data_IF_845707916817
#
_entry.id   IF_845707916817
#
_cell.length_a   1.000
_cell.length_b   1.000
_cell.length_c   1.000
_cell.angle_alpha   90.00
_cell.angle_beta   90.00
_cell.angle_gamma   90.00
#
_symmetry.space_group_name_H-M   'P 1'
#
loop_
_entity.id
_entity.type
_entity.pdbx_description
1 polymer ?
#
# COMPACT_ATOMS: atom_id res chain seq x y z
N UNK A 1 -17.01 -19.71 -14.12
CA UNK A 1 -16.69 -19.22 -12.53
C UNK A 1 -15.88 -17.76 -12.54
N UNK A 2 -16.06 -17.29 -11.78
CA UNK A 2 -15.64 -15.41 -11.69
C UNK A 2 -13.98 -15.42 -10.79
N UNK A 3 -13.45 -15.00 -11.57
CA UNK A 3 -12.60 -14.90 -11.10
C UNK A 3 -12.23 -12.80 -9.94
N UNK A 4 -11.77 -13.12 -9.22
CA UNK A 4 -11.75 -11.51 -8.15
C UNK A 4 -10.28 -11.04 -8.02
N UNK A 5 -10.43 -9.70 -7.93
CA UNK A 5 -8.59 -9.13 -8.29
C UNK A 5 -7.82 -10.42 -6.90
N UNK A 6 -6.90 -10.39 -7.16
CA UNK A 6 -5.35 -10.94 -5.96
C UNK A 6 -5.71 -9.89 -5.05
N UNK A 7 -5.77 -10.55 -3.77
CA UNK A 7 -5.60 -9.65 -2.54
C UNK A 7 -3.22 -9.97 -1.93
N UNK A 8 -3.00 -9.06 -2.03
CA UNK A 8 -1.16 -9.30 -2.19
C UNK A 8 -1.12 -9.57 -0.26
N UNK A 9 -0.14 -10.08 -0.26
CA UNK A 9 0.14 -10.15 1.09
C UNK A 9 1.18 -9.53 1.89
N UNK A 10 1.45 -8.79 2.39
CA UNK A 10 2.67 -7.55 2.37
C UNK A 10 3.16 -8.21 4.36
N UNK A 11 4.60 -8.23 4.35
CA UNK A 11 4.92 -8.40 5.69
C UNK A 11 5.27 -7.38 6.30
N UNK A 12 4.48 -6.92 7.44
CA UNK A 12 5.00 -5.83 8.34
C UNK A 12 5.92 -6.40 9.56
N UNK A 13 5.82 -5.47 10.39
CA UNK A 13 7.07 -5.64 11.21
C UNK A 13 6.48 -4.76 12.56
N UNK A 14 6.07 -3.71 12.25
CA UNK A 14 5.60 -2.56 13.21
C UNK A 14 4.15 -2.34 12.90
N UNK A 15 3.45 -2.44 14.22
CA UNK A 15 2.19 -2.44 13.67
C UNK A 15 1.64 -0.76 13.56
N UNK A 16 2.36 0.28 14.49
CA UNK A 16 2.28 1.81 14.72
C UNK A 16 2.68 2.31 13.44
N UNK A 17 3.64 1.99 13.02
CA UNK A 17 4.42 2.83 11.65
C UNK A 17 3.36 1.81 10.00
N UNK A 18 2.38 1.18 10.57
CA UNK A 18 1.97 0.74 9.28
C UNK A 18 0.73 1.26 9.14
N UNK A 19 0.25 1.65 10.38
CA UNK A 19 -1.06 2.14 10.65
C UNK A 19 -0.79 3.77 10.27
N UNK A 20 0.35 4.82 10.52
CA UNK A 20 1.03 5.56 10.00
C UNK A 20 1.06 6.12 8.22
N UNK A 21 1.58 4.70 7.86
CA UNK A 21 2.06 4.91 6.38
C UNK A 21 0.13 4.17 5.72
N UNK A 22 -0.15 3.30 6.02
CA UNK A 22 -1.51 3.14 5.07
C UNK A 22 -2.77 3.75 5.56
N UNK A 23 -3.13 3.67 7.09
CA UNK A 23 -3.92 4.32 7.01
C UNK A 23 -3.94 5.78 7.01
N UNK A 24 -3.40 6.34 7.82
CA UNK A 24 -3.18 7.93 8.25
C UNK A 24 -2.68 8.92 6.85
N UNK A 25 -1.89 8.39 6.43
CA UNK A 25 -0.91 9.03 5.07
C UNK A 25 -1.79 8.50 3.83
N UNK A 26 -1.66 7.25 3.56
CA UNK A 26 -2.24 6.52 2.15
C UNK A 26 -3.78 6.38 2.03
N UNK A 27 -4.49 6.54 3.13
CA UNK A 27 -5.78 6.66 3.17
C UNK A 27 -6.38 5.91 3.21
N UNK A 28 -6.06 4.74 3.23
CA UNK A 28 -6.71 3.31 3.47
C UNK A 28 -7.46 2.93 4.91
N UNK A 29 -8.69 2.24 4.85
CA UNK A 29 -9.17 2.30 6.16
C UNK A 29 -9.36 0.39 6.47
N UNK A 30 -9.39 0.18 7.78
CA UNK A 30 -8.85 -1.17 8.12
C UNK A 30 -10.20 -2.17 7.93
N UNK A 31 -10.41 -3.36 7.17
CA UNK A 31 -11.66 -3.52 7.68
C UNK A 31 -11.78 -5.35 8.42
N UNK A 32 -10.67 -5.34 9.07
CA UNK A 32 -10.47 -6.06 9.85
C UNK A 32 -9.24 -6.63 10.38
N UNK A 33 -9.27 -7.26 11.75
CA UNK A 33 -7.83 -6.97 12.50
C UNK A 33 -8.38 -8.57 12.99
N UNK A 34 -7.06 -9.49 13.22
CA UNK A 34 -7.24 -10.90 13.67
C UNK A 34 -5.48 -11.58 14.37
N UNK A 35 -5.86 -11.35 16.13
CA UNK A 35 -4.95 -12.36 16.94
C UNK A 35 -5.30 -13.51 16.50
N UNK A 36 -4.94 -14.58 17.32
CA UNK A 36 -5.11 -15.60 17.72
C UNK A 36 -5.54 -15.81 19.20
N UNK A 37 -4.18 -14.64 20.09
CA UNK A 37 -4.43 -14.37 20.91
C UNK A 37 -4.00 -12.82 21.12
N UNK A 38 -4.35 -12.08 22.51
CA UNK A 38 -3.99 -10.80 22.97
C UNK A 38 -2.23 -11.05 22.97
N UNK A 39 -1.61 -10.02 22.24
CA UNK A 39 -0.03 -10.12 22.05
C UNK A 39 0.66 -10.94 21.15
N UNK A 40 0.03 -12.02 20.30
CA UNK A 40 0.37 -12.14 19.19
C UNK A 40 0.52 -11.30 18.03
N UNK A 41 1.12 -11.83 16.90
CA UNK A 41 1.36 -11.60 15.28
C UNK A 41 0.33 -10.74 14.89
N UNK A 42 -0.07 -9.63 14.27
CA UNK A 42 -1.45 -9.20 13.96
C UNK A 42 -1.27 -9.37 12.28
N UNK A 43 -2.74 -9.89 12.11
CA UNK A 43 -3.17 -10.16 10.75
C UNK A 43 -4.16 -8.90 10.70
N UNK A 44 -3.58 -8.26 9.42
CA UNK A 44 -4.37 -6.76 9.18
C UNK A 44 -5.13 -6.80 7.95
N UNK A 45 -6.60 -6.68 7.30
CA UNK A 45 -7.11 -6.34 6.07
C UNK A 45 -7.38 -4.67 5.64
N UNK A 46 -7.00 -4.44 4.98
CA UNK A 46 -7.25 -2.57 4.69
C UNK A 46 -7.30 -2.65 3.32
N UNK A 47 -8.01 -1.48 2.61
CA UNK A 47 -8.86 -1.18 1.35
C UNK A 47 -8.86 -0.05 1.07
N UNK A 48 -8.57 0.90 0.12
CA UNK A 48 -9.26 1.56 -0.32
C UNK A 48 -9.72 1.98 -2.00
N UNK A 49 -11.14 2.06 -2.34
CA UNK A 49 -11.66 1.67 -3.23
C UNK A 49 -11.71 -0.08 -3.30
N UNK A 50 -11.31 -0.64 -4.42
CA UNK A 50 -11.53 -1.65 -5.00
C UNK A 50 -10.05 -2.82 -4.70
N UNK A 51 -9.08 -1.81 -4.16
CA UNK A 51 -8.11 -2.17 -3.42
C UNK A 51 -8.03 -3.22 -2.29
N UNK A 52 -7.50 -4.30 -2.30
CA UNK A 52 -7.24 -4.77 -0.96
C UNK A 52 -5.96 -5.19 -0.60
N UNK A 53 -5.23 -5.21 0.87
CA UNK A 53 -4.15 -5.14 1.03
C UNK A 53 -4.54 -6.38 2.14
N UNK A 54 -3.53 -7.04 2.38
CA UNK A 54 -3.59 -7.93 3.70
C UNK A 54 -1.89 -7.27 4.40
N UNK A 55 -2.00 -7.36 6.04
CA UNK A 55 -0.40 -6.69 6.39
C UNK A 55 -0.21 -7.72 7.57
N UNK A 56 0.86 -8.49 7.68
CA UNK A 56 0.55 -9.82 8.08
C UNK A 56 2.01 -9.74 8.95
N UNK A 57 2.23 -9.86 10.00
CA UNK A 57 3.12 -9.62 11.25
C UNK A 57 3.64 -11.63 11.40
N UNK A 58 3.27 -12.51 10.33
CA UNK A 58 3.60 -13.72 10.90
C UNK A 58 4.55 -14.08 9.68
N UNK A 59 5.48 -14.93 10.63
CA UNK A 59 6.77 -15.06 10.20
C UNK A 59 6.15 -16.33 9.17
N UNK A 60 6.50 -16.17 7.92
CA UNK A 60 6.47 -16.57 6.50
C UNK A 60 5.39 -16.56 5.95
N UNK A 61 4.62 -15.59 5.92
CA UNK A 61 3.73 -14.59 5.34
C UNK A 61 4.14 -13.40 4.70
N UNK A 62 4.42 -13.19 3.45
CA UNK A 62 5.22 -12.80 2.42
C UNK A 62 6.60 -12.16 2.70
N UNK A 63 7.40 -11.84 1.91
CA UNK A 63 8.50 -11.59 2.21
C UNK A 63 8.94 -9.91 1.88
N UNK A 64 9.33 -9.67 2.66
CA UNK A 64 10.15 -7.90 2.62
C UNK A 64 10.73 -8.07 1.77
N UNK A 65 10.70 -6.58 1.17
CA UNK A 65 10.90 -6.30 0.12
C UNK A 65 10.21 -6.70 -1.27
N UNK A 66 9.20 -6.95 -0.61
CA UNK A 66 8.14 -7.61 -2.12
C UNK A 66 7.47 -5.67 -2.75
N UNK A 67 7.46 -5.94 -3.87
CA UNK A 67 6.78 -4.93 -5.17
C UNK A 67 5.53 -4.96 -5.15
N UNK A 68 4.16 -4.46 -5.06
CA UNK A 68 3.36 -4.29 -5.70
C UNK A 68 2.87 -2.95 -6.41
N UNK A 69 2.19 -3.25 -7.84
CA UNK A 69 1.38 -2.19 -8.22
C UNK A 69 -0.06 -2.22 -8.45
N UNK A 70 -0.39 -0.46 -8.21
CA UNK A 70 -1.59 -0.01 -7.54
C UNK A 70 -2.19 0.48 -9.02
N UNK A 71 -2.68 0.58 -10.08
CA UNK A 71 -3.52 1.23 -11.14
C UNK A 71 -4.42 2.41 -9.87
N UNK A 72 -4.16 3.72 -10.41
CA UNK A 72 -4.93 4.91 -10.16
C UNK A 72 -5.67 5.58 -10.97
N UNK A 73 -6.71 5.83 -11.32
CA UNK A 73 -7.18 5.83 -12.04
C UNK A 73 -6.83 7.74 -12.92
N UNK A 74 -6.90 8.42 -10.98
CA UNK A 74 -7.01 9.92 -10.92
C UNK A 74 -5.47 9.99 -9.98
N UNK A 75 -4.27 9.43 -10.30
CA UNK A 75 -3.20 9.60 -9.73
C UNK A 75 -2.66 10.89 -9.60
N UNK A 76 -2.83 12.03 -10.20
CA UNK A 76 -2.72 13.13 -9.98
C UNK A 76 -3.08 13.81 -8.90
N UNK A 77 -4.15 13.82 -9.02
CA UNK A 77 -5.57 13.99 -7.59
C UNK A 77 -4.98 12.97 -6.30
N UNK A 78 -4.43 11.95 -6.49
CA UNK A 78 -4.01 11.15 -5.04
C UNK A 78 -2.73 11.76 -4.56
N UNK A 79 -1.54 11.83 -5.86
CA UNK A 79 -0.68 12.73 -5.59
C UNK A 79 -0.74 13.64 -4.65
N UNK A 80 -1.34 14.69 -5.60
CA UNK A 80 -2.00 16.05 -4.67
C UNK A 80 -2.52 15.77 -3.05
N UNK A 81 -3.02 14.53 -2.91
CA UNK A 81 -3.80 14.40 -1.57
C UNK A 81 -3.06 14.00 -0.67
N UNK A 82 -1.77 13.41 -1.25
CA UNK A 82 -0.55 12.34 -0.43
C UNK A 82 0.50 14.08 -0.03
N UNK A 83 0.98 14.64 -0.79
CA UNK A 83 1.12 16.39 -0.37
C UNK A 83 0.88 16.94 0.68
N UNK A 84 -0.39 16.75 0.46
CA UNK A 84 -1.34 17.82 1.62
C UNK A 84 -1.30 16.85 2.67
N UNK A 85 -1.02 15.85 3.30
CA UNK A 85 -0.74 15.02 4.52
C UNK A 85 0.35 15.11 4.85
N UNK A 86 1.01 15.47 5.86
CA UNK A 86 2.57 15.30 6.11
C UNK A 86 2.72 14.18 6.53
N UNK A 87 3.81 13.52 6.39
CA UNK A 87 4.15 12.05 6.83
C UNK A 87 6.00 11.91 6.72
N UNK A 88 5.88 12.45 8.02
CA UNK A 88 7.84 12.65 7.82
C UNK A 88 8.47 13.72 6.83
N UNK A 89 9.09 13.66 6.18
CA UNK A 89 10.11 14.46 5.18
C UNK A 89 9.85 13.69 3.90
N UNK A 90 8.66 12.69 3.55
CA UNK A 90 8.16 12.13 2.45
C UNK A 90 7.51 12.65 1.43
N UNK A 91 7.99 12.97 0.29
CA UNK A 91 7.51 13.23 -0.79
C UNK A 91 8.09 13.36 -1.72
N UNK A 92 6.63 11.61 -2.41
CA UNK A 92 7.07 11.40 -3.74
C UNK A 92 6.91 11.93 -4.89
N UNK A 93 7.42 11.81 -6.02
CA UNK A 93 7.14 12.68 -7.14
C UNK A 93 6.47 11.82 -8.21
N UNK A 94 6.00 12.12 -8.89
CA UNK A 94 5.48 11.68 -10.24
C UNK A 94 6.66 11.50 -11.36
N UNK A 95 6.29 10.09 -11.92
CA UNK A 95 7.85 10.24 -13.16
C UNK A 95 7.14 9.28 -14.28
N UNK A 96 6.91 9.81 -15.22
CA UNK A 96 6.75 8.87 -16.74
C UNK A 96 7.76 8.23 -16.81
N UNK A 97 7.38 6.97 -17.32
CA UNK A 97 8.09 5.84 -17.77
C UNK A 97 8.26 5.58 -18.78
N UNK A 98 9.13 4.73 -19.82
CA UNK A 98 9.37 4.34 -21.17
C UNK A 98 8.29 3.95 -21.79
N UNK A 99 7.88 2.96 -21.11
CA UNK A 99 6.56 1.67 -21.31
C UNK A 99 5.34 2.52 -21.70
N UNK A 100 5.12 3.75 -21.02
CA UNK A 100 3.48 4.58 -21.27
C UNK A 100 2.87 4.52 -20.11
N UNK A 101 3.68 4.42 -18.50
CA UNK A 101 2.71 4.61 -17.48
C UNK A 101 3.43 6.06 -16.68
N UNK A 102 3.06 6.87 -15.54
CA UNK A 102 3.12 7.85 -15.61
C UNK A 102 3.07 7.13 -13.58
N UNK A 103 4.34 6.77 -12.59
CA UNK A 103 4.31 5.92 -11.44
C UNK A 103 4.57 6.98 -10.39
N UNK A 104 3.95 6.59 -8.81
CA UNK A 104 4.62 7.12 -8.10
C UNK A 104 4.80 6.04 -7.13
N UNK A 105 5.78 6.00 -6.36
CA UNK A 105 6.37 5.20 -5.80
C UNK A 105 6.46 5.40 -4.35
N UNK A 106 6.09 4.78 -3.31
CA UNK A 106 6.31 5.06 -2.16
C UNK A 106 7.01 3.35 -1.30
N UNK A 107 7.69 3.75 -0.33
CA UNK A 107 8.07 2.32 0.55
C UNK A 107 7.37 2.80 1.92
N UNK A 108 6.96 1.36 2.43
CA UNK A 108 6.65 1.83 4.18
C UNK A 108 8.32 0.83 4.61
N UNK A 109 7.76 1.04 6.26
CA UNK A 109 9.11 0.92 7.31
C UNK A 109 9.24 -0.59 6.96
N UNK A 110 8.55 -1.27 6.54
CA UNK A 110 8.62 -2.78 6.66
C UNK A 110 9.32 -3.23 5.22
N UNK A 111 9.71 -2.34 4.41
CA UNK A 111 10.57 -2.46 3.23
C UNK A 111 9.61 -2.76 1.54
N UNK A 112 8.72 -2.94 2.45
CA UNK A 112 7.50 -3.11 0.69
C UNK A 112 7.52 -1.40 0.41
N UNK A 113 7.72 -2.05 -1.04
CA UNK A 113 7.33 -0.99 -2.03
C UNK A 113 6.05 -0.69 -3.03
N UNK A 114 5.23 -0.02 -3.12
CA UNK A 114 3.59 -0.11 -3.86
C UNK A 114 4.54 1.51 -4.74
N UNK A 115 3.75 0.99 -6.29
CA UNK A 115 3.81 1.41 -7.52
C UNK A 115 2.61 1.92 -7.41
N UNK A 116 2.41 3.20 -7.57
CA UNK A 116 1.10 3.85 -7.71
C UNK A 116 0.81 4.57 -9.23
N UNK A 117 0.19 3.85 -10.09
CA UNK A 117 1.00 4.36 -11.62
C UNK A 117 -0.69 4.36 -12.43
N UNK A 118 -0.84 5.19 -13.47
CA UNK A 118 -1.87 5.25 -14.74
C UNK A 118 -1.37 4.99 -15.95
N UNK A 119 -2.09 4.48 -16.47
CA UNK A 119 -1.57 4.61 -18.33
C UNK A 119 -1.65 6.20 -18.87
N UNK A 120 -0.47 6.24 -19.45
CA UNK A 120 -0.41 7.91 -20.48
C UNK A 120 -1.24 7.16 -21.52
N UNK A 121 -1.94 7.90 -22.26
CA UNK A 121 -2.08 8.28 -23.51
C UNK A 121 -1.26 7.99 -24.63
N UNK A 122 -1.21 6.77 -25.75
CA UNK A 122 -0.70 6.69 -26.47
C UNK A 122 -0.70 7.26 -27.50
#
# INVERSE_FOLDING_TARGET
>A
MAFHPVVPILRSFDEAKAREFYIDWLGFKVDFEHRFEPGMPLYMGISRGDCRIHLSEHHGDGTPGTVIRICVDELEAYHAELQSRPYKNYRPGLQDQEWGTREMCVQDGSGNKLVFYRDLPR
#
